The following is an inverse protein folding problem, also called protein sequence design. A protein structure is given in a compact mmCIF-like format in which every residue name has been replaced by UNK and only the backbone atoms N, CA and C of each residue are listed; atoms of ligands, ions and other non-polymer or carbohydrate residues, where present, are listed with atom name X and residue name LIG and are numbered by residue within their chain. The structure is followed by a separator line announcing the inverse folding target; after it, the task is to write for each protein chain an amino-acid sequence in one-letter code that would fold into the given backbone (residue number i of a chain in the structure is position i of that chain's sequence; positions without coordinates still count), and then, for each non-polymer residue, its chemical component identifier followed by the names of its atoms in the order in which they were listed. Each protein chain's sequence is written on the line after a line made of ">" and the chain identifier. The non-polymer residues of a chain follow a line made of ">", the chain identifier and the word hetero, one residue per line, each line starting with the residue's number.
data_IF_823746857148
#
_entry.id   IF_823746857148
#
_cell.length_a   1.000
_cell.length_b   1.000
_cell.length_c   1.000
_cell.angle_alpha   90.00
_cell.angle_beta   90.00
_cell.angle_gamma   90.00
#
_symmetry.space_group_name_H-M   'P 1'
#
loop_
_entity.id
_entity.type
_entity.pdbx_description
1 polymer ?
#
# COMPACT_ATOMS: atom_id res chain seq x y z
N UNK A 1 29.23 -12.87 -26.16
CA UNK A 1 28.97 -11.15 -25.52
C UNK A 1 29.44 -11.36 -23.86
N UNK A 2 30.46 -10.20 -23.68
CA UNK A 2 30.99 -9.96 -22.36
C UNK A 2 30.46 -8.84 -22.10
N UNK A 3 29.72 -8.87 -20.57
CA UNK A 3 29.03 -8.29 -20.04
C UNK A 3 29.66 -7.39 -18.64
N UNK A 4 29.39 -6.54 -17.80
CA UNK A 4 30.20 -6.05 -16.57
C UNK A 4 29.30 -6.13 -15.28
N UNK A 5 29.95 -6.93 -14.26
CA UNK A 5 28.85 -7.39 -13.55
C UNK A 5 29.19 -5.86 -12.67
N UNK A 6 27.94 -5.74 -12.09
CA UNK A 6 27.57 -4.94 -11.15
C UNK A 6 27.63 -5.02 -9.47
N UNK A 7 27.85 -4.77 -8.53
CA UNK A 7 27.43 -5.45 -6.90
C UNK A 7 25.95 -4.47 -6.69
N UNK A 8 24.97 -5.73 -6.35
CA UNK A 8 23.62 -5.15 -5.68
C UNK A 8 24.21 -4.58 -4.41
N UNK A 9 23.09 -3.10 -4.23
CA UNK A 9 22.82 -2.52 -3.19
C UNK A 9 21.96 -3.06 -1.97
N UNK A 10 21.95 -2.50 -1.49
CA UNK A 10 21.58 -3.36 -0.06
C UNK A 10 19.98 -2.66 -0.03
N UNK A 11 19.39 -1.76 -1.00
CA UNK A 11 18.01 -1.41 -1.31
C UNK A 11 17.51 -2.62 -2.48
N UNK A 12 17.86 -2.64 -3.27
CA UNK A 12 17.95 -4.34 -4.77
C UNK A 12 17.71 -5.14 -3.88
N UNK A 13 18.95 -5.36 -2.85
CA UNK A 13 18.93 -6.83 -2.07
C UNK A 13 17.33 -6.79 -1.72
N UNK A 14 16.60 -5.81 -0.84
CA UNK A 14 16.22 -6.11 -0.27
C UNK A 14 14.69 -6.50 -1.46
N UNK A 15 14.58 -5.66 -2.37
CA UNK A 15 13.89 -6.14 -3.48
C UNK A 15 14.22 -7.66 -4.13
N UNK A 16 14.88 -8.04 -4.05
CA UNK A 16 15.26 -9.22 -4.68
C UNK A 16 14.45 -10.49 -3.66
N UNK A 17 14.82 -9.94 -2.34
CA UNK A 17 14.33 -10.97 -1.39
C UNK A 17 12.82 -10.94 -1.26
N UNK A 18 12.22 -9.87 -1.44
CA UNK A 18 10.81 -9.14 -1.41
C UNK A 18 10.01 -10.36 -2.87
N UNK A 19 10.34 -9.92 -3.88
CA UNK A 19 10.15 -10.31 -5.29
C UNK A 19 10.10 -11.67 -4.78
N UNK A 20 11.26 -12.86 -4.67
CA UNK A 20 11.15 -13.91 -4.21
C UNK A 20 10.10 -14.74 -3.05
N UNK A 21 9.70 -13.46 -2.19
CA UNK A 21 8.84 -13.90 -1.01
C UNK A 21 7.35 -13.75 -2.16
N UNK A 22 6.87 -13.08 -2.89
CA UNK A 22 5.52 -12.35 -3.58
C UNK A 22 5.75 -13.67 -4.50
N UNK A 23 6.32 -14.49 -5.03
CA UNK A 23 5.94 -15.03 -6.51
C UNK A 23 5.05 -16.56 -5.92
N UNK A 24 5.65 -16.62 -4.59
CA UNK A 24 4.82 -17.73 -3.83
C UNK A 24 3.19 -17.74 -3.95
N UNK A 25 2.76 -16.34 -3.62
CA UNK A 25 1.19 -16.11 -4.11
C UNK A 25 0.18 -16.24 -5.28
N UNK A 26 -0.52 -16.86 -5.20
CA UNK A 26 -1.10 -17.21 -6.48
C UNK A 26 -2.08 -16.19 -6.40
N UNK A 27 -1.68 -14.88 -7.61
CA UNK A 27 -2.63 -13.85 -7.53
C UNK A 27 -3.77 -13.71 -8.24
N UNK A 28 -5.41 -13.69 -8.06
CA UNK A 28 -5.96 -13.12 -9.32
C UNK A 28 -5.72 -11.87 -9.26
N UNK A 29 -6.49 -11.07 -10.25
CA UNK A 29 -6.22 -9.65 -10.40
C UNK A 29 -8.04 -9.32 -11.41
N UNK A 30 -8.73 -8.11 -10.67
CA UNK A 30 -9.42 -7.37 -10.89
C UNK A 30 -9.08 -5.93 -11.19
N UNK A 31 -9.46 -5.47 -12.14
CA UNK A 31 -9.73 -3.81 -12.68
C UNK A 31 -10.71 -3.21 -12.91
N UNK A 32 -11.19 -1.97 -12.31
CA UNK A 32 -12.43 -1.12 -12.48
C UNK A 32 -12.03 0.16 -12.69
N UNK A 33 -12.53 0.91 -13.28
CA UNK A 33 -13.05 2.20 -13.34
C UNK A 33 -13.66 2.61 -12.17
N UNK A 34 -13.72 3.36 -11.16
CA UNK A 34 -13.99 3.76 -10.09
C UNK A 34 -14.36 5.33 -10.37
N UNK A 35 -15.79 5.99 -10.32
CA UNK A 35 -16.15 7.20 -10.34
C UNK A 35 -16.04 7.70 -8.84
N UNK A 36 -15.06 9.14 -9.30
CA UNK A 36 -14.19 9.91 -8.02
C UNK A 36 -14.80 11.67 -7.89
N UNK A 37 -15.97 11.60 -8.11
CA UNK A 37 -16.20 12.99 -8.62
C UNK A 37 -16.50 13.65 -7.09
N UNK A 38 -17.24 13.51 -6.38
CA UNK A 38 -17.24 13.61 -4.84
C UNK A 38 -15.60 13.58 -4.28
N UNK A 39 -15.34 12.97 -4.52
CA UNK A 39 -13.81 13.29 -3.86
C UNK A 39 -12.74 13.90 -4.52
N UNK A 40 -12.90 14.46 -5.38
CA UNK A 40 -12.31 15.20 -6.56
C UNK A 40 -12.83 16.56 -5.70
N UNK A 41 -13.88 16.60 -5.85
CA UNK A 41 -14.54 17.91 -5.60
C UNK A 41 -14.38 18.44 -4.14
N UNK A 42 -14.17 17.42 -2.83
CA UNK A 42 -13.80 17.56 -1.86
C UNK A 42 -12.15 17.49 -1.85
N UNK A 43 -11.52 17.02 -2.19
CA UNK A 43 -9.92 17.23 -2.15
C UNK A 43 -9.65 19.18 -3.15
N UNK A 44 -10.18 19.39 -4.46
CA UNK A 44 -10.38 20.69 -4.66
C UNK A 44 -10.46 21.92 -3.50
N UNK A 45 -11.34 21.51 -2.66
CA UNK A 45 -12.14 22.53 -1.72
C UNK A 45 -10.70 22.43 -0.46
N UNK A 46 -10.05 21.40 0.01
CA UNK A 46 -9.54 21.13 1.05
C UNK A 46 -8.39 22.20 1.39
N UNK A 47 -8.05 22.63 2.05
CA UNK A 47 -6.65 23.68 2.20
C UNK A 47 -5.06 23.18 1.94
N UNK A 48 -5.37 21.80 2.61
CA UNK A 48 -4.18 20.86 2.81
C UNK A 48 -4.59 19.53 2.12
N UNK A 49 -4.77 19.37 0.64
CA UNK A 49 -4.99 17.65 0.49
C UNK A 49 -4.38 16.59 0.35
N UNK A 50 -4.71 16.02 1.54
CA UNK A 50 -3.88 14.26 1.84
C UNK A 50 -3.57 13.80 0.32
N UNK A 51 -2.63 13.36 -0.18
CA UNK A 51 -1.84 12.41 -1.06
C UNK A 51 -2.97 11.39 -1.47
N UNK A 52 -2.99 10.72 -2.75
CA UNK A 52 -4.03 9.69 -3.40
C UNK A 52 -3.38 8.58 -2.18
N UNK A 53 -2.40 8.38 -2.26
CA UNK A 53 -1.56 6.92 -1.32
C UNK A 53 -2.43 6.73 -0.40
N UNK A 54 -2.44 8.21 0.81
CA UNK A 54 -2.72 8.34 2.25
C UNK A 54 -4.45 8.13 2.17
N UNK A 55 -5.32 8.58 1.16
CA UNK A 55 -6.54 8.27 0.52
C UNK A 55 -7.11 6.82 0.24
N UNK A 56 -6.30 6.31 -0.62
CA UNK A 56 -6.35 4.50 -0.55
C UNK A 56 -6.13 3.78 0.51
N UNK A 57 -4.88 4.24 1.08
CA UNK A 57 -4.77 3.13 2.35
C UNK A 57 -5.75 3.57 3.51
N UNK A 58 -6.20 4.96 3.89
CA UNK A 58 -7.01 4.58 4.61
C UNK A 58 -8.67 4.32 4.56
N UNK A 59 -8.90 4.40 2.80
CA UNK A 59 -10.31 3.94 2.39
C UNK A 59 -10.17 2.68 2.80
N UNK A 60 -9.52 1.81 2.04
CA UNK A 60 -8.75 0.46 2.19
C UNK A 60 -9.30 -0.40 3.08
N UNK A 61 -8.40 0.37 3.96
CA UNK A 61 -9.02 -0.10 5.78
C UNK A 61 -9.83 0.29 6.33
N UNK A 62 -10.76 1.18 5.61
CA UNK A 62 -11.58 1.52 6.36
C UNK A 62 -13.38 0.39 5.58
N UNK A 63 -12.51 -0.07 4.58
CA UNK A 63 -13.66 -1.38 4.15
C UNK A 63 -12.96 -2.53 4.48
N UNK A 64 -11.71 -2.79 5.23
CA UNK A 64 -11.52 -4.05 5.40
C UNK A 64 -11.72 -4.44 7.36
N UNK A 65 -12.62 -3.26 7.58
CA UNK A 65 -12.47 -2.75 9.08
C UNK A 65 -14.00 -3.55 9.25
N UNK A 66 -15.03 -3.21 7.89
CA UNK A 66 -15.96 -3.88 8.19
C UNK A 66 -16.44 -5.66 7.23
N UNK A 67 -15.05 -5.60 7.04
CA UNK A 67 -15.34 -7.01 5.96
C UNK A 67 -14.36 -8.09 6.40
N UNK A 68 -14.32 -8.91 7.50
CA UNK A 68 -13.17 -9.30 8.07
C UNK A 68 -11.98 -10.22 7.25
N UNK A 69 -12.22 -10.71 5.63
CA UNK A 69 -11.25 -11.36 4.92
C UNK A 69 -10.07 -10.05 4.53
N UNK A 70 -10.11 -9.13 4.34
CA UNK A 70 -9.56 -8.10 3.92
C UNK A 70 -8.13 -7.71 4.81
N UNK A 71 -8.60 -8.58 6.23
CA UNK A 71 -7.88 -8.57 7.38
C UNK A 71 -6.76 -10.13 7.31
N UNK A 72 -7.61 -10.86 6.54
CA UNK A 72 -7.09 -12.33 6.55
C UNK A 72 -5.99 -12.64 6.01
N UNK A 73 -4.83 -13.47 6.23
CA UNK A 73 -3.58 -14.08 6.12
C UNK A 73 -3.51 -15.43 5.68
N UNK A 74 -3.35 -15.84 4.40
CA UNK A 74 -2.83 -17.13 4.26
C UNK A 74 -1.52 -18.06 5.55
N UNK A 75 -1.59 -18.83 6.23
CA UNK A 75 -0.13 -18.55 7.40
C UNK A 75 0.64 -20.74 7.06
N UNK A 76 1.12 -20.47 6.71
CA UNK A 76 1.52 -22.01 6.73
C UNK A 76 1.78 -23.04 8.05
N UNK A 77 2.35 -22.33 8.81
CA UNK A 77 2.86 -23.12 10.27
C UNK A 77 1.97 -22.07 11.81
N UNK A 78 1.49 -23.45 12.24
CA UNK A 78 2.67 -24.93 12.37
C UNK A 78 1.51 -25.49 11.34
N UNK A 79 0.32 -24.92 10.90
CA UNK A 79 -0.40 -25.73 9.96
C UNK A 79 -1.02 -24.95 9.13
N UNK A 80 -1.71 -25.26 7.53
CA UNK A 80 -2.09 -24.38 6.76
C UNK A 80 -3.35 -23.80 7.83
N UNK A 81 -3.61 -22.43 7.75
CA UNK A 81 -4.65 -21.91 8.15
C UNK A 81 -4.68 -20.32 7.21
N UNK A 82 -6.20 -20.11 7.42
CA UNK A 82 -6.64 -18.39 7.68
C UNK A 82 -6.18 -17.93 8.92
N UNK A 83 -5.59 -16.76 8.74
CA UNK A 83 -5.40 -15.75 10.27
C UNK A 83 -6.05 -14.28 9.87
N UNK A 84 -7.04 -14.34 10.86
CA UNK A 84 -7.45 -13.10 10.33
C UNK A 84 -6.66 -11.96 11.92
N UNK A 85 -6.17 -10.75 11.38
CA UNK A 85 -5.67 -10.12 11.67
C UNK A 85 -6.85 -8.69 12.72
N UNK A 86 -6.38 -8.36 13.67
CA UNK A 86 -7.24 -7.67 14.58
C UNK A 86 -7.44 -6.38 14.40
N UNK A 87 -6.27 -6.09 13.24
CA UNK A 87 -6.74 -4.52 12.72
C UNK A 87 -5.85 -4.77 11.28
N UNK A 88 -6.14 -4.02 10.51
CA UNK A 88 -5.53 -3.36 9.34
C UNK A 88 -3.97 -3.01 8.97
N UNK A 89 -3.00 -3.51 8.53
CA UNK A 89 -1.91 -2.97 8.77
C UNK A 89 -1.71 -3.12 6.47
N UNK A 90 -1.34 -1.55 6.45
CA UNK A 90 -0.68 -1.18 5.40
C UNK A 90 0.68 -1.42 4.84
N UNK A 91 1.13 -2.34 3.85
CA UNK A 91 2.23 -1.31 3.56
C UNK A 91 2.04 -0.51 1.95
N UNK A 92 2.77 0.53 2.20
CA UNK A 92 2.51 1.18 1.34
C UNK A 92 4.08 1.14 0.29
N UNK A 93 4.19 1.05 -0.94
CA UNK A 93 5.55 1.37 -1.33
C UNK A 93 6.30 2.92 -1.78
N UNK A 94 7.16 3.27 -1.23
CA UNK A 94 7.77 3.96 -1.13
C UNK A 94 9.05 4.35 -2.13
N UNK A 95 8.61 5.40 -3.00
CA UNK A 95 9.66 5.36 -4.26
C UNK A 95 10.63 6.26 -3.63
N UNK A 96 11.97 6.06 -3.79
CA UNK A 96 13.01 6.94 -2.70
C UNK A 96 14.34 7.13 -4.36
N UNK A 97 14.85 8.10 -3.84
CA UNK A 97 16.23 7.82 -4.47
C UNK A 97 17.25 7.91 -3.35
N UNK A 98 18.10 6.93 -3.06
CA UNK A 98 19.46 6.46 -2.01
C UNK A 98 20.22 6.57 -2.78
N UNK A 99 21.76 6.97 -2.49
CA UNK A 99 23.30 7.10 -2.88
C UNK A 99 23.25 6.74 -4.45
N UNK A 100 21.91 7.63 -4.80
CA UNK A 100 21.97 8.19 -6.79
C UNK A 100 21.17 6.98 -7.15
N UNK A 101 20.89 6.06 -6.73
CA UNK A 101 19.95 4.94 -7.31
C UNK A 101 18.66 4.96 -6.97
N UNK A 102 18.08 4.86 -7.61
CA UNK A 102 15.97 4.22 -7.65
C UNK A 102 15.61 3.63 -6.74
N UNK A 103 15.22 3.54 -5.50
CA UNK A 103 14.86 2.13 -5.11
C UNK A 103 13.24 2.30 -4.59
N UNK A 104 12.99 1.12 -3.61
CA UNK A 104 11.45 1.56 -3.25
C UNK A 104 11.23 0.69 -1.73
N UNK A 105 10.92 1.22 -0.71
CA UNK A 105 10.96 0.93 0.32
C UNK A 105 9.48 0.45 0.94
N UNK A 106 8.94 -0.41 1.70
CA UNK A 106 7.34 -0.20 1.74
C UNK A 106 7.75 -0.04 3.40
N UNK A 107 7.12 1.20 3.19
CA UNK A 107 6.40 1.84 4.88
C UNK A 107 5.40 0.98 5.04
N UNK A 108 5.31 0.99 6.63
CA UNK A 108 4.18 0.22 7.89
C UNK A 108 3.25 1.25 8.34
N UNK A 109 2.11 1.26 7.97
CA UNK A 109 1.08 1.79 8.64
C UNK A 109 0.29 0.73 9.39
N UNK A 110 -0.10 0.95 10.65
CA UNK A 110 -1.12 0.19 11.51
C UNK A 110 -1.99 1.08 11.43
N UNK A 111 -3.30 0.08 11.51
CA UNK A 111 -4.72 0.46 11.64
C UNK A 111 -4.81 2.13 11.48
N UNK A 112 -4.86 2.28 9.48
CA UNK A 112 -5.07 3.23 9.00
C UNK A 112 -6.44 3.86 9.69
N UNK A 113 -7.26 2.79 9.54
CA UNK A 113 -8.71 3.29 9.59
C UNK A 113 -8.89 4.40 11.18
N UNK A 114 -8.25 3.85 11.97
CA UNK A 114 -8.24 4.61 13.49
C UNK A 114 -7.76 5.97 13.04
N UNK A 115 -6.71 6.54 12.20
CA UNK A 115 -6.27 7.48 12.04
C UNK A 115 -6.41 8.58 11.30
N UNK A 116 -6.68 9.77 11.83
CA UNK A 116 -7.00 10.80 10.94
C UNK A 116 -6.07 10.71 9.43
N UNK A 117 -7.00 10.88 8.32
CA UNK A 117 -6.26 11.07 7.24
C UNK A 117 -5.04 11.89 6.68
N UNK A 118 -5.46 13.28 7.65
CA UNK A 118 -3.70 14.25 7.80
C UNK A 118 -2.21 12.88 8.02
N UNK A 119 -2.85 12.62 8.96
CA UNK A 119 -1.84 11.51 9.77
C UNK A 119 -1.04 10.48 9.14
N UNK A 120 -1.94 9.76 8.44
CA UNK A 120 -2.17 8.87 7.40
C UNK A 120 -0.72 9.71 6.01
N UNK A 121 -1.30 10.65 6.10
CA UNK A 121 -0.81 11.52 4.73
C UNK A 121 0.94 11.29 5.03
N UNK A 122 0.49 12.10 6.39
CA UNK A 122 2.18 12.74 7.35
C UNK A 122 3.33 11.36 7.25
N UNK A 123 2.41 10.64 7.87
CA UNK A 123 3.68 9.55 7.88
C UNK A 123 4.08 9.24 6.36
N UNK A 124 3.33 8.73 5.29
CA UNK A 124 3.94 8.53 3.75
C UNK A 124 4.83 9.70 3.23
N UNK A 125 4.27 10.87 3.86
CA UNK A 125 5.14 12.02 3.31
C UNK A 125 6.51 12.38 3.99
N UNK A 126 6.70 11.96 5.25
CA UNK A 126 7.95 11.57 6.15
C UNK A 126 8.28 10.56 5.90
N UNK A 127 8.43 9.28 5.42
CA UNK A 127 8.81 8.30 4.85
C UNK A 127 9.50 8.55 3.28
N UNK A 128 8.35 9.63 2.45
CA UNK A 128 9.24 9.92 1.04
C UNK A 128 10.98 10.25 1.74
N UNK A 129 10.69 11.36 2.81
CA UNK A 129 11.97 12.25 2.80
C UNK A 129 12.81 12.16 3.76
N UNK A 130 12.35 11.35 5.13
CA UNK A 130 13.46 10.82 6.32
C UNK A 130 14.45 10.55 5.73
N UNK A 131 15.61 10.38 6.28
CA UNK A 131 16.58 9.53 6.07
C UNK A 131 16.09 8.09 6.48
N UNK A 132 16.73 6.69 5.90
CA UNK A 132 16.52 5.49 5.91
C UNK A 132 16.36 5.35 7.53
N UNK A 133 17.78 5.04 8.19
CA UNK A 133 17.63 5.47 9.90
C UNK A 133 16.45 5.91 10.47
N UNK A 134 16.24 7.06 10.11
CA UNK A 134 14.82 7.76 10.82
C UNK A 134 13.64 7.04 11.12
N UNK A 135 13.28 6.24 9.87
CA UNK A 135 12.02 5.40 9.75
C UNK A 135 12.05 4.10 10.26
N UNK A 136 11.65 3.71 11.41
CA UNK A 136 11.73 2.31 12.47
C UNK A 136 11.40 1.22 11.46
N UNK A 137 10.80 1.32 10.45
CA UNK A 137 10.40 0.12 9.41
C UNK A 137 11.93 0.03 8.47
N UNK A 138 12.37 1.08 8.25
CA UNK A 138 13.35 1.00 7.20
C UNK A 138 14.23 0.29 7.99
N UNK A 139 14.97 0.71 9.22
CA UNK A 139 15.61 0.43 9.78
C UNK A 139 15.55 -1.01 10.09
N UNK A 140 14.82 -1.09 10.19
CA UNK A 140 14.19 -2.67 10.52
C UNK A 140 14.59 -3.73 9.60
N UNK A 141 14.17 -3.10 8.25
CA UNK A 141 14.11 -4.21 7.00
C UNK A 141 15.85 -4.37 6.41
N UNK A 142 16.27 -3.08 6.83
CA UNK A 142 17.83 -2.84 6.20
C UNK A 142 19.18 -3.68 7.54
N UNK A 143 18.04 -3.61 8.70
CA UNK A 143 19.37 -4.53 9.62
C UNK A 143 19.21 -5.98 9.03
N UNK A 144 17.49 -6.29 8.78
CA UNK A 144 17.41 -7.69 8.17
C UNK A 144 18.02 -8.22 7.02
N UNK A 145 17.92 -7.40 6.12
CA UNK A 145 18.38 -7.35 4.66
C UNK A 145 20.15 -7.72 4.69
N UNK A 146 21.00 -6.85 5.78
CA UNK A 146 22.22 -7.22 6.19
C UNK A 146 22.09 -8.60 6.22
N UNK A 147 21.90 -9.56 6.64
CA UNK A 147 22.26 -11.10 7.36
C UNK A 147 22.47 -11.85 6.29
N UNK A 148 23.45 -12.57 6.16
CA UNK A 148 24.10 -13.44 5.71
C UNK A 148 22.83 -14.33 5.24
N UNK A 149 23.20 -14.47 3.94
CA UNK A 149 21.60 -15.71 3.15
C UNK A 149 21.05 -16.96 4.61
N UNK A 150 21.80 -17.46 4.80
CA UNK A 150 21.05 -18.71 5.32
C UNK A 150 19.90 -18.08 6.48
N UNK A 151 20.95 -16.93 7.23
CA UNK A 151 20.00 -16.21 8.21
C UNK A 151 19.21 -15.27 8.17
N UNK A 152 18.98 -14.53 6.67
CA UNK A 152 17.90 -14.02 5.62
C UNK A 152 16.90 -14.92 5.68
N UNK A 153 17.00 -15.93 4.67
CA UNK A 153 15.94 -16.82 4.57
C UNK A 153 15.21 -17.58 5.66
N UNK A 154 16.15 -17.37 7.10
CA UNK A 154 14.92 -18.03 8.21
C UNK A 154 14.24 -16.95 8.51
N UNK A 155 14.82 -15.32 8.62
CA UNK A 155 13.94 -14.65 8.84
C UNK A 155 12.96 -13.92 7.93
N UNK A 156 13.01 -14.35 6.62
CA UNK A 156 11.98 -14.44 5.46
C UNK A 156 10.94 -15.78 6.01
N UNK A 157 11.44 -16.66 5.94
CA UNK A 157 10.73 -18.01 6.06
C UNK A 157 9.94 -17.67 7.66
N UNK A 158 10.26 -17.15 8.47
CA UNK A 158 9.27 -17.10 10.02
C UNK A 158 8.74 -15.77 9.80
N UNK A 159 8.63 -14.81 9.17
CA UNK A 159 7.64 -13.45 8.63
C UNK A 159 6.70 -13.97 7.57
N UNK A 160 7.05 -14.68 7.04
CA UNK A 160 5.99 -15.36 6.17
C UNK A 160 5.35 -16.25 6.35
N UNK A 161 5.69 -17.25 7.22
CA UNK A 161 4.73 -18.75 7.65
C UNK A 161 4.07 -18.34 8.81
N UNK A 162 4.25 -17.44 9.39
CA UNK A 162 3.23 -16.91 11.05
C UNK A 162 2.38 -16.22 10.88
N UNK A 163 1.53 -16.66 10.89
CA UNK A 163 0.37 -15.45 10.95
C UNK A 163 0.46 -14.05 11.36
N UNK A 164 0.56 -14.03 12.98
CA UNK A 164 1.50 -13.08 13.69
C UNK A 164 2.84 -11.94 12.91
N UNK A 165 3.31 -13.11 12.63
CA UNK A 165 4.36 -12.17 11.90
C UNK A 165 4.43 -11.66 10.61
N UNK A 166 2.93 -12.33 9.82
CA UNK A 166 3.05 -11.57 8.11
C UNK A 166 2.34 -10.57 8.51
N UNK A 167 1.14 -10.65 9.11
CA UNK A 167 0.49 -9.30 9.74
C UNK A 167 1.60 -8.06 10.11
N UNK A 168 2.48 -8.62 11.26
CA UNK A 168 3.55 -7.49 11.48
C UNK A 168 4.43 -7.08 10.83
N UNK A 169 5.35 -7.93 9.54
CA UNK A 169 6.24 -7.42 8.48
C UNK A 169 5.33 -7.22 7.01
N UNK A 170 4.59 -7.93 6.94
CA UNK A 170 3.82 -8.13 5.31
C UNK A 170 2.40 -6.97 5.12
N UNK A 171 2.02 -6.68 6.17
CA UNK A 171 0.69 -6.47 6.35
C UNK A 171 -0.49 -7.02 6.18
N UNK A 172 -1.72 -6.56 6.43
CA UNK A 172 -2.66 -7.23 5.62
C UNK A 172 -3.20 -6.90 4.25
N UNK A 173 -2.69 -5.56 3.71
CA UNK A 173 -2.55 -5.35 2.64
C UNK A 173 -1.63 -4.76 2.29
N UNK A 174 -1.42 -4.21 0.93
CA UNK A 174 -0.66 -2.93 0.46
C UNK A 174 -0.98 -2.16 -0.79
N UNK A 175 -0.17 -1.16 -0.93
CA UNK A 175 -1.30 0.41 -1.60
C UNK A 175 0.53 0.29 -2.36
N UNK A 176 0.47 0.86 -4.02
CA UNK A 176 1.42 0.90 -4.91
C UNK A 176 0.88 1.42 -6.04
N UNK A 177 1.65 2.57 -6.71
CA UNK A 177 0.76 3.06 -7.47
C UNK A 177 1.91 4.21 -8.25
N UNK A 178 2.18 3.85 -9.89
CA UNK A 178 2.88 4.28 -10.46
C UNK A 178 2.35 5.60 -11.07
N UNK A 179 1.24 6.05 -10.46
CA UNK A 179 0.74 7.25 -11.46
C UNK A 179 1.05 8.42 -10.80
N UNK A 180 2.37 8.97 -9.84
CA UNK A 180 2.84 10.00 -10.02
C UNK A 180 4.21 10.45 -11.53
N UNK A 181 4.35 9.21 -12.09
CA UNK A 181 5.25 8.96 -13.07
C UNK A 181 4.85 8.96 -14.20
N UNK A 182 3.44 9.03 -15.03
CA UNK A 182 2.59 9.12 -16.01
C UNK A 182 1.86 8.07 -16.46
N UNK A 183 1.25 7.30 -15.37
CA UNK A 183 0.30 6.87 -15.51
C UNK A 183 0.60 5.31 -16.13
N UNK A 184 -0.25 4.10 -16.30
CA UNK A 184 -0.60 2.98 -16.76
C UNK A 184 -0.75 1.46 -15.62
N UNK A 185 -0.98 1.24 -16.26
CA UNK A 185 -1.83 -0.69 -14.93
C UNK A 185 -0.29 -0.54 -14.51
N UNK A 186 -0.72 -0.64 -13.28
CA UNK A 186 0.53 -1.07 -12.29
C UNK A 186 -0.23 -2.59 -11.76
N UNK A 187 0.52 -3.94 -12.42
CA UNK A 187 0.40 -4.92 -11.48
C UNK A 187 0.87 -5.76 -10.49
N UNK A 188 1.23 -4.81 -9.77
CA UNK A 188 2.42 -4.59 -8.29
C UNK A 188 1.95 -6.57 -7.69
N UNK A 189 3.00 -7.26 -7.36
CA UNK A 189 3.18 -8.01 -6.62
C UNK A 189 3.75 -7.86 -5.08
N UNK A 190 2.79 -8.89 -4.17
CA UNK A 190 3.67 -8.42 -2.67
C UNK A 190 3.58 -9.67 -2.07
N UNK A 191 4.50 -9.75 -1.01
CA UNK A 191 3.51 -11.22 -0.33
C UNK A 191 2.75 -11.21 0.87
N UNK A 192 2.02 -10.23 0.69
CA UNK A 192 0.77 -9.93 1.43
C UNK A 192 -0.50 -10.13 0.60
N UNK A 193 -1.87 -10.15 1.14
CA UNK A 193 -2.66 -11.01 0.65
C UNK A 193 -3.67 -10.29 -0.29
N UNK A 194 -3.48 -9.11 -0.19
CA UNK A 194 -4.07 -8.30 -0.67
C UNK A 194 -3.01 -7.14 -1.35
N UNK A 195 -2.98 -6.43 -3.12
CA UNK A 195 -2.54 -5.34 -2.98
C UNK A 195 -3.69 -4.46 -4.31
N UNK A 196 -3.67 -3.23 -4.01
CA UNK A 196 -4.30 -2.23 -4.83
C UNK A 196 -3.55 -1.33 -5.37
N UNK A 197 -3.60 -0.88 -6.60
CA UNK A 197 -2.78 0.07 -7.17
C UNK A 197 -4.01 0.95 -7.92
N UNK A 198 -3.31 2.25 -7.69
CA UNK A 198 -4.48 3.28 -8.83
C UNK A 198 -3.80 3.69 -9.73
N UNK A 199 -4.35 4.33 -10.56
CA UNK A 199 -4.01 5.20 -12.00
C UNK A 199 -4.20 6.19 -12.02
N UNK A 200 -4.01 7.25 -12.97
CA UNK A 200 -4.31 8.60 -12.76
C UNK A 200 -5.81 9.17 -13.26
N UNK A 201 -6.16 10.49 -12.50
CA UNK A 201 -7.56 10.73 -12.40
C UNK A 201 -7.38 11.20 -14.10
N UNK A 202 -8.82 10.17 -14.85
CA UNK A 202 -9.56 10.56 -16.20
C UNK A 202 -9.82 11.69 -16.52
N UNK A 203 -10.02 12.44 -17.49
CA UNK A 203 -11.11 13.58 -17.88
C UNK A 203 -12.33 13.30 -17.27
N UNK A 204 -12.91 12.05 -17.48
CA UNK A 204 -14.54 11.97 -16.61
C UNK A 204 -14.33 11.29 -15.63
N UNK A 205 -13.85 12.28 -14.79
CA UNK A 205 -13.65 11.83 -13.16
C UNK A 205 -13.58 10.38 -12.46
N UNK A 206 -13.32 9.93 -13.29
CA UNK A 206 -13.00 8.14 -13.00
C UNK A 206 -11.31 7.97 -12.78
N UNK A 207 -11.03 7.27 -11.64
CA UNK A 207 -9.69 6.55 -12.02
C UNK A 207 -9.58 5.04 -12.06
N UNK A 208 -8.94 4.48 -12.81
CA UNK A 208 -8.69 3.36 -13.19
C UNK A 208 -7.56 2.46 -11.94
N UNK A 209 -8.68 1.61 -10.88
CA UNK A 209 -7.94 0.76 -9.71
C UNK A 209 -8.01 -0.55 -10.20
N UNK A 210 -6.18 -1.27 -9.80
CA UNK A 210 -6.73 -2.81 -9.91
C UNK A 210 -6.07 -3.08 -8.74
N UNK A 211 -7.10 -4.09 -8.31
CA UNK A 211 -6.58 -5.17 -6.96
C UNK A 211 -6.37 -6.14 -7.29
N UNK A 212 -5.37 -6.87 -6.68
CA UNK A 212 -5.06 -8.15 -6.76
C UNK A 212 -4.82 -8.70 -5.28
N UNK A 213 -5.26 -9.59 -5.48
CA UNK A 213 -5.32 -10.67 -3.97
C UNK A 213 -5.11 -11.56 -4.07
N UNK A 214 -4.30 -12.83 -2.83
CA UNK A 214 -4.16 -14.14 -3.07
C UNK A 214 -5.37 -15.07 -3.33
N UNK A 215 -5.74 -16.00 -4.02
CA UNK A 215 -6.86 -16.77 -4.51
C UNK A 215 -7.08 -17.41 -3.05
N UNK A 216 -6.33 -18.13 -2.56
CA UNK A 216 -6.41 -19.06 -1.21
C UNK A 216 -7.28 -18.60 -0.04
N UNK A 217 -7.33 -17.02 -0.24
CA UNK A 217 -7.80 -16.26 1.17
C UNK A 217 -9.54 -16.26 0.79
N UNK A 218 -9.89 -15.53 -0.65
CA UNK A 218 -11.25 -15.32 -1.05
C UNK A 218 -11.26 -15.35 -2.34
N UNK A 219 -12.38 -15.45 -3.26
CA UNK A 219 -12.64 -15.54 -4.33
C UNK A 219 -13.05 -14.60 -5.09
N UNK A 220 -13.30 -13.79 -6.70
CA UNK A 220 -13.75 -12.83 -6.98
C UNK A 220 -15.12 -12.13 -6.73
N UNK A 221 -16.21 -12.59 -6.44
CA UNK A 221 -17.41 -12.37 -6.01
C UNK A 221 -17.29 -11.18 -4.87
N UNK A 222 -16.43 -11.16 -3.90
CA UNK A 222 -16.33 -10.95 -2.61
C UNK A 222 -15.33 -9.18 -2.92
N UNK A 223 -14.07 -9.62 -3.83
CA UNK A 223 -13.26 -8.88 -4.61
C UNK A 223 -14.36 -7.71 -5.15
N UNK A 224 -15.64 -8.55 -6.03
CA UNK A 224 -16.08 -6.83 -7.38
C UNK A 224 -16.52 -6.28 -6.24
N UNK A 225 -17.50 -6.55 -4.96
CA UNK A 225 -18.11 -6.09 -3.64
C UNK A 225 -17.34 -5.04 -3.16
N UNK A 226 -15.86 -5.41 -2.88
CA UNK A 226 -15.03 -4.41 -2.00
C UNK A 226 -14.91 -3.31 -2.92
N UNK A 227 -14.94 -3.58 -4.45
CA UNK A 227 -14.37 -2.24 -5.11
C UNK A 227 -15.64 -1.33 -4.79
N UNK A 228 -16.63 -1.93 -5.14
CA UNK A 228 -18.01 -1.06 -4.85
C UNK A 228 -18.01 -0.52 -3.71
N UNK A 229 -17.48 -1.00 -2.53
CA UNK A 229 -17.17 0.03 -1.46
C UNK A 229 -16.60 0.48 -1.01
N UNK A 230 -15.26 0.48 -1.62
CA UNK A 230 -14.16 1.39 -1.74
C UNK A 230 -14.52 2.82 -2.77
N UNK A 231 -15.13 1.94 -3.64
CA UNK A 231 -15.36 3.78 -4.43
C UNK A 231 -15.87 4.74 -3.25
N UNK A 232 -17.37 3.80 -2.61
CA UNK A 232 -18.26 4.44 -1.25
C UNK A 232 -17.49 5.34 -0.81
N UNK A 233 -16.47 4.67 -0.32
CA UNK A 233 -15.65 5.20 1.23
C UNK A 233 -15.18 6.16 0.51
N UNK A 234 -14.07 6.47 -1.12
CA UNK A 234 -13.51 7.36 -1.32
C UNK A 234 -14.47 8.18 -1.56
N UNK A 235 -15.39 8.17 -1.91
CA UNK A 235 -16.62 9.30 -2.17
C UNK A 235 -17.19 10.12 -0.94
N UNK A 236 -17.79 9.04 0.28
CA UNK A 236 -18.22 9.97 1.63
C UNK A 236 -17.30 9.84 2.49
N UNK A 237 -16.47 8.84 3.38
CA UNK A 237 -16.08 8.87 4.31
C UNK A 237 -14.72 9.85 4.16
N UNK A 238 -14.24 9.80 3.27
CA UNK A 238 -12.40 10.39 2.84
C UNK A 238 -12.98 11.47 2.33
N UNK A 239 -14.23 11.82 1.88
CA UNK A 239 -14.58 13.18 1.29
C UNK A 239 -15.08 14.08 2.55
N UNK A 240 -15.51 13.55 3.41
CA UNK A 240 -16.17 14.02 4.83
C UNK A 240 -14.71 14.90 5.23
N UNK A 241 -13.78 13.85 5.83
CA UNK A 241 -12.77 14.21 6.35
C UNK A 241 -11.36 15.23 5.58
N UNK A 242 -11.65 15.17 4.24
CA UNK A 242 -10.87 16.19 2.96
C UNK A 242 -11.79 17.60 3.65
N UNK A 243 -12.83 17.46 3.67
CA UNK A 243 -13.65 18.85 3.59
C UNK A 243 -14.02 19.54 5.06
N UNK A 244 -13.65 18.37 6.03
CA UNK A 244 -13.53 18.69 7.15
C UNK A 244 -12.33 19.56 7.97
N UNK A 245 -10.92 19.64 6.87
CA UNK A 245 -9.26 19.82 6.73
C UNK A 245 -9.67 21.65 6.97
N UNK A 246 -10.91 22.15 6.86
CA UNK A 246 -11.10 23.55 6.05
C UNK A 246 -10.99 24.18 4.73
N UNK A 247 -11.67 24.84 4.54
CA UNK A 247 -12.01 25.09 3.06
C UNK A 247 -10.70 26.25 2.41
N UNK A 248 -10.18 25.98 1.12
CA UNK A 248 -8.68 27.02 0.83
C UNK A 248 -9.74 28.39 0.87
N UNK A 249 -8.99 29.05 1.26
CA UNK A 249 -9.32 31.02 1.40
C UNK A 249 -9.28 30.80 -0.01
N UNK A 250 -10.49 31.76 -0.42
CA UNK A 250 -11.04 32.12 -1.74
C UNK A 250 -10.05 33.56 -1.89
N UNK A 251 -8.88 33.56 -2.47
CA UNK A 251 -8.21 34.79 -2.95
C UNK A 251 -9.30 35.84 -3.55
N UNK A 252 -9.63 36.86 -2.74
CA UNK A 252 -10.64 37.84 -3.37
C UNK A 252 -9.63 38.03 -4.51
N UNK A 253 -10.42 38.44 -5.64
CA UNK A 253 -10.10 38.78 -7.00
C UNK A 253 -10.15 40.31 -6.86
N UNK A 254 -9.48 41.08 -6.64
CA UNK A 254 -9.27 42.85 -6.47
C UNK A 254 -9.69 43.31 -7.77
N UNK A 255 -10.92 44.03 -7.96
CA UNK A 255 -11.51 44.07 -9.21
C UNK A 255 -11.13 45.64 -9.74
#
# INVERSE_FOLDING_TARGET
>A
MRGTPKTISLPRRLICDLMRASMDVPFVSLSRSLNIRPLLEARAGAMAPAGWAAMFVKAFALVARDEPVLRTVYAKWPWPSLYELPKSVALIAIARVEDGEECVMPQRIAAPETMALSAVDAEIRRAKTAPVDDVPMFRKIMRATRLPLPLRRLSWAVGLNFGRQRGNWFGSFAVSSVAAYGGGELHPVTPGPFIVSYGVVEPDQTIHVVIRWDHRVTDAAPIARVLTRLEQVLNTEIAAELRAAGPKPIRAVAT
#
